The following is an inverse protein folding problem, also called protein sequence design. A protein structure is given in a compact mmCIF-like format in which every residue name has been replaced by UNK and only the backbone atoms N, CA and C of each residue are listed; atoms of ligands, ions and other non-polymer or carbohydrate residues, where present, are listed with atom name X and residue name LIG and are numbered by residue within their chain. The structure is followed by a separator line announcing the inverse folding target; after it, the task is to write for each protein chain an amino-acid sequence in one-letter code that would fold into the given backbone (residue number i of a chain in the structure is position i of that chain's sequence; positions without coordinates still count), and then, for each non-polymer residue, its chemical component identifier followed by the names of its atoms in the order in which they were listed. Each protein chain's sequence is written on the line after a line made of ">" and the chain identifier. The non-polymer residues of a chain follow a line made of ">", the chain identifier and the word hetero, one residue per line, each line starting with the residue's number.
data_IF_148525629221
#
_entry.id   IF_148525629221
#
_cell.length_a   1.000
_cell.length_b   1.000
_cell.length_c   1.000
_cell.angle_alpha   90.00
_cell.angle_beta   90.00
_cell.angle_gamma   90.00
#
_symmetry.space_group_name_H-M   'P 1'
#
loop_
_entity.id
_entity.type
_entity.pdbx_description
1 polymer ?
#
# COMPACT_ATOMS: atom_id res chain seq x y z
N UNK A 1 30.74 25.15 -9.04
CA UNK A 1 31.77 24.28 -9.97
C UNK A 1 31.12 22.48 -9.32
N UNK A 2 30.61 22.08 -10.30
CA UNK A 2 29.55 21.19 -9.97
C UNK A 2 30.57 19.56 -9.81
N UNK A 3 29.53 19.18 -8.73
CA UNK A 3 29.90 17.51 -8.81
C UNK A 3 29.25 16.87 -7.30
N UNK A 4 28.30 16.03 -7.52
CA UNK A 4 28.30 14.31 -7.60
C UNK A 4 26.66 13.61 -7.62
N UNK A 5 26.07 13.47 -9.10
CA UNK A 5 26.13 11.95 -9.16
C UNK A 5 25.22 11.08 -7.88
N UNK A 6 23.75 11.07 -8.71
CA UNK A 6 23.37 9.48 -8.25
C UNK A 6 23.86 8.05 -8.73
N UNK A 7 23.21 7.08 -8.45
CA UNK A 7 23.13 5.90 -9.19
C UNK A 7 21.87 5.64 -9.37
N UNK A 8 21.65 6.44 -10.37
CA UNK A 8 20.62 5.85 -11.07
C UNK A 8 20.80 4.97 -11.93
N UNK A 9 19.86 3.78 -11.98
CA UNK A 9 19.71 3.22 -13.16
C UNK A 9 19.26 3.78 -14.51
N UNK A 10 20.62 4.44 -14.91
CA UNK A 10 20.87 4.99 -16.37
C UNK A 10 20.42 3.87 -17.15
N UNK A 11 18.69 3.99 -17.42
CA UNK A 11 18.51 4.45 -19.13
C UNK A 11 18.90 5.51 -19.84
N UNK A 12 19.63 5.26 -20.60
CA UNK A 12 20.60 6.30 -21.23
C UNK A 12 19.77 7.27 -22.44
N UNK A 13 18.77 8.25 -21.37
CA UNK A 13 18.09 9.15 -22.42
C UNK A 13 18.99 10.21 -23.48
N UNK A 14 19.25 9.52 -24.70
CA UNK A 14 19.72 10.19 -25.40
C UNK A 14 19.06 11.65 -25.40
N UNK A 15 20.32 12.62 -25.76
CA UNK A 15 19.76 14.01 -25.96
C UNK A 15 18.63 14.25 -26.88
N UNK A 16 18.25 14.46 -26.31
CA UNK A 16 16.55 15.31 -27.62
C UNK A 16 16.77 16.52 -27.88
N UNK A 17 16.75 16.66 -29.18
CA UNK A 17 16.96 17.95 -29.67
C UNK A 17 15.31 18.17 -29.72
N UNK A 18 15.00 19.32 -29.86
CA UNK A 18 13.37 19.98 -29.61
C UNK A 18 12.63 19.34 -30.53
N UNK A 19 11.76 18.18 -29.97
CA UNK A 19 11.11 17.60 -30.76
C UNK A 19 10.20 17.96 -30.86
N UNK A 20 9.99 18.50 -32.28
CA UNK A 20 8.31 19.15 -32.81
C UNK A 20 7.30 18.38 -32.31
N UNK A 21 6.28 18.51 -31.96
CA UNK A 21 4.78 17.82 -31.45
C UNK A 21 4.77 16.71 -31.93
N UNK A 22 5.08 15.73 -31.19
CA UNK A 22 5.18 13.97 -31.62
C UNK A 22 3.71 13.95 -31.74
N UNK A 23 3.62 13.67 -32.99
CA UNK A 23 2.21 12.89 -33.27
C UNK A 23 1.96 11.23 -33.24
N UNK A 24 1.19 11.66 -31.51
CA UNK A 24 0.74 10.47 -31.17
C UNK A 24 -0.34 9.88 -31.19
N UNK A 25 -1.00 10.29 -32.29
CA UNK A 25 -2.15 10.46 -33.23
C UNK A 25 -2.35 9.03 -34.68
N UNK A 26 -1.00 8.50 -34.36
CA UNK A 26 -0.84 7.54 -35.68
C UNK A 26 -0.26 6.02 -35.04
N UNK A 27 -0.27 5.88 -33.96
CA UNK A 27 0.12 4.72 -33.13
C UNK A 27 -1.13 4.09 -32.37
N UNK A 28 -1.23 2.98 -32.45
CA UNK A 28 -2.43 2.01 -32.18
C UNK A 28 -3.09 2.40 -30.74
N UNK A 29 -1.68 2.36 -29.92
CA UNK A 29 -2.40 2.93 -28.38
C UNK A 29 -1.08 4.17 -28.05
N UNK A 30 -1.56 5.19 -29.06
CA UNK A 30 -0.52 6.07 -28.90
C UNK A 30 0.22 6.14 -27.73
N UNK A 31 1.36 5.36 -27.49
CA UNK A 31 2.49 5.35 -27.20
C UNK A 31 3.40 5.11 -28.46
N UNK A 32 4.67 6.07 -28.59
CA UNK A 32 5.53 6.04 -29.14
C UNK A 32 6.58 4.63 -29.20
N UNK A 33 7.85 4.27 -30.40
CA UNK A 33 8.74 3.72 -29.54
C UNK A 33 9.34 3.71 -28.21
N UNK A 34 9.71 4.90 -28.13
CA UNK A 34 10.23 4.87 -26.42
C UNK A 34 9.35 4.66 -25.26
N UNK A 35 7.99 4.93 -25.23
CA UNK A 35 6.90 4.33 -24.68
C UNK A 35 6.43 3.15 -24.40
N UNK A 36 6.66 2.35 -25.71
CA UNK A 36 6.90 1.28 -25.89
C UNK A 36 7.07 0.39 -25.30
N UNK A 37 9.01 0.44 -25.53
CA UNK A 37 10.08 0.51 -24.88
C UNK A 37 10.25 0.07 -23.13
N UNK A 38 9.89 1.30 -22.73
CA UNK A 38 9.94 1.34 -20.95
C UNK A 38 8.58 0.96 -20.93
N UNK A 39 7.56 0.59 -21.41
CA UNK A 39 6.62 -0.46 -20.96
C UNK A 39 6.85 -1.59 -21.09
N UNK A 40 7.67 -2.42 -21.89
CA UNK A 40 7.74 -3.56 -22.19
C UNK A 40 8.87 -3.78 -21.48
N UNK A 41 9.89 -3.10 -21.21
CA UNK A 41 11.02 -3.23 -20.21
C UNK A 41 10.41 -3.58 -18.77
N UNK A 42 9.40 -2.02 -18.60
CA UNK A 42 9.19 -2.25 -17.10
C UNK A 42 8.06 -3.64 -16.58
N UNK A 43 6.94 -4.11 -17.62
CA UNK A 43 6.07 -5.04 -17.70
C UNK A 43 6.97 -6.46 -17.58
N UNK A 44 7.76 -7.00 -18.75
CA UNK A 44 8.97 -7.98 -17.48
C UNK A 44 9.73 -7.96 -16.85
N UNK A 45 10.32 -7.28 -16.62
CA UNK A 45 10.65 -6.57 -14.90
C UNK A 45 9.56 -7.13 -13.91
N UNK A 46 8.46 -6.21 -13.91
CA UNK A 46 7.59 -6.72 -12.67
C UNK A 46 6.81 -8.13 -13.03
N UNK A 47 6.98 -9.20 -14.40
CA UNK A 47 6.53 -10.17 -14.36
C UNK A 47 7.37 -11.31 -14.16
N UNK A 48 8.83 -11.32 -14.22
CA UNK A 48 9.68 -11.91 -13.59
C UNK A 48 9.80 -11.85 -11.49
N UNK A 49 9.41 -10.56 -11.11
CA UNK A 49 9.02 -10.54 -9.27
C UNK A 49 7.45 -11.49 -9.34
N UNK A 50 6.85 -12.05 -10.41
CA UNK A 50 5.50 -12.90 -10.04
C UNK A 50 6.13 -13.96 -9.41
N UNK A 51 5.22 -14.65 -8.67
CA UNK A 51 5.39 -16.08 -8.52
C UNK A 51 4.24 -17.28 -9.67
N UNK A 52 3.75 -16.35 -9.73
CA UNK A 52 2.66 -17.23 -10.76
C UNK A 52 2.73 -16.29 -12.15
N UNK A 53 2.70 -16.55 -13.44
CA UNK A 53 2.48 -15.54 -14.63
C UNK A 53 0.82 -15.41 -14.54
N UNK A 54 0.29 -15.92 -14.49
CA UNK A 54 -0.96 -16.24 -14.26
C UNK A 54 -1.69 -16.64 -13.43
N UNK A 55 -2.57 -15.88 -12.63
CA UNK A 55 -2.82 -16.35 -10.98
C UNK A 55 -4.77 -17.11 -11.02
N UNK A 56 -4.85 -16.71 -12.27
CA UNK A 56 -6.24 -17.85 -12.96
C UNK A 56 -5.52 -19.37 -12.63
N UNK A 57 -4.53 -19.66 -12.63
CA UNK A 57 -3.82 -21.27 -13.38
C UNK A 57 -3.98 -21.61 -11.27
N UNK A 58 -3.27 -20.85 -10.47
CA UNK A 58 -3.49 -21.16 -9.29
C UNK A 58 -4.77 -21.75 -8.43
N UNK A 59 -4.25 -22.66 -8.04
CA UNK A 59 -5.90 -22.81 -7.21
C UNK A 59 -6.05 -22.60 -6.08
N UNK A 60 -5.08 -21.79 -5.47
CA UNK A 60 -4.62 -21.18 -4.03
C UNK A 60 -6.03 -19.96 -3.97
N UNK A 61 -5.91 -19.29 -5.62
CA UNK A 61 -7.03 -18.02 -5.74
C UNK A 61 -8.05 -17.96 -6.57
N UNK A 62 -8.59 -19.40 -6.44
CA UNK A 62 -10.09 -19.58 -6.81
C UNK A 62 -10.99 -19.86 -5.81
N UNK A 63 -11.84 -19.20 -5.30
CA UNK A 63 -13.14 -18.90 -4.12
C UNK A 63 -13.35 -20.63 -4.10
N UNK A 64 -13.57 -20.80 -3.19
CA UNK A 64 -14.12 -22.51 -2.73
C UNK A 64 -15.18 -22.40 -3.01
N UNK A 65 -16.13 -23.42 -3.71
CA UNK A 65 -17.40 -23.42 -4.19
C UNK A 65 -18.54 -23.30 -2.67
N UNK A 66 -18.00 -23.47 -1.85
CA UNK A 66 -18.96 -23.50 -0.62
C UNK A 66 -18.56 -22.49 0.07
N UNK A 67 -18.00 -21.00 -0.78
CA UNK A 67 -17.75 -19.89 0.66
C UNK A 67 -18.64 -19.22 0.90
N UNK A 68 -19.92 -19.25 0.38
CA UNK A 68 -21.44 -18.98 1.30
C UNK A 68 -21.47 -19.61 2.73
N UNK A 69 -20.87 -20.32 3.01
CA UNK A 69 -21.11 -21.26 4.36
C UNK A 69 -20.09 -20.31 5.66
N UNK A 70 -19.09 -19.67 5.24
CA UNK A 70 -18.51 -19.12 5.90
C UNK A 70 -18.70 -17.57 6.36
N UNK A 71 -18.28 -17.52 7.33
CA UNK A 71 -19.01 -15.76 7.84
C UNK A 71 -17.59 -15.11 8.38
N UNK A 72 -17.65 -13.46 8.02
CA UNK A 72 -16.36 -12.89 8.46
C UNK A 72 -14.83 -13.37 9.75
N UNK A 73 -13.77 -13.42 9.30
CA UNK A 73 -12.85 -13.50 9.63
C UNK A 73 -12.79 -15.31 9.98
N UNK A 74 -13.52 -16.05 8.92
CA UNK A 74 -13.09 -17.31 8.70
C UNK A 74 -12.00 -17.34 8.38
N UNK A 75 -11.19 -18.79 8.03
CA UNK A 75 -10.47 -19.46 7.27
C UNK A 75 -11.04 -20.08 6.22
N UNK A 76 -10.78 -20.04 4.99
CA UNK A 76 -11.33 -20.75 3.68
C UNK A 76 -9.96 -21.77 3.41
N UNK A 77 -8.81 -21.04 3.21
CA UNK A 77 -7.67 -22.25 3.25
C UNK A 77 -6.60 -21.39 3.88
N UNK A 78 -5.56 -22.74 4.30
CA UNK A 78 -4.33 -22.47 4.98
C UNK A 78 -3.23 -23.52 4.54
N UNK A 79 -2.66 -22.69 3.48
CA UNK A 79 -1.06 -23.35 2.61
C UNK A 79 -0.01 -23.10 3.37
N UNK A 80 0.66 -24.16 3.97
CA UNK A 80 1.81 -24.44 4.39
C UNK A 80 2.68 -24.32 3.20
N UNK A 81 3.63 -23.57 3.03
CA UNK A 81 4.78 -22.89 1.62
C UNK A 81 5.71 -23.91 2.09
N UNK A 82 5.97 -24.97 1.28
CA UNK A 82 7.28 -25.50 1.96
C UNK A 82 9.10 -24.97 1.70
N UNK A 83 9.78 -25.16 2.72
CA UNK A 83 10.84 -24.74 2.33
C UNK A 83 11.37 -24.84 0.68
N UNK A 84 11.17 -25.75 0.39
CA UNK A 84 11.36 -25.76 -1.22
C UNK A 84 11.48 -24.69 -2.29
N UNK A 85 9.40 -24.73 -1.73
CA UNK A 85 8.52 -23.82 -2.54
C UNK A 85 9.17 -22.30 -1.94
N UNK A 86 9.48 -22.00 -0.94
CA UNK A 86 9.85 -20.83 -0.59
C UNK A 86 11.15 -20.33 -0.83
N UNK A 87 11.85 -21.00 -1.62
CA UNK A 87 13.39 -20.50 -2.18
C UNK A 87 13.06 -20.47 -3.41
N UNK A 88 12.56 -21.18 -4.22
CA UNK A 88 12.03 -21.13 -5.53
C UNK A 88 11.35 -20.47 -6.35
N UNK A 89 10.09 -19.85 -5.35
CA UNK A 89 9.22 -19.17 -6.44
C UNK A 89 8.93 -17.73 -5.67
N UNK A 90 9.60 -17.81 -3.65
CA UNK A 90 9.61 -16.68 -3.64
C UNK A 90 11.00 -16.07 -3.00
N UNK A 91 11.26 -14.64 -2.82
CA UNK A 91 12.64 -14.04 -2.18
C UNK A 91 12.82 -13.94 -0.44
N UNK A 92 11.75 -14.97 0.10
CA UNK A 92 11.96 -15.61 1.73
C UNK A 92 12.73 -15.00 2.29
N UNK A 93 13.30 -14.39 3.07
CA UNK A 93 14.73 -15.09 4.09
C UNK A 93 14.81 -16.00 4.69
N UNK A 94 15.98 -16.64 4.46
CA UNK A 94 16.42 -17.98 5.40
C UNK A 94 15.85 -18.05 6.68
N UNK A 95 15.20 -18.54 7.33
CA UNK A 95 14.63 -18.27 9.03
C UNK A 95 13.30 -17.90 8.85
N UNK A 96 12.77 -17.95 7.29
CA UNK A 96 11.30 -17.35 7.98
C UNK A 96 10.34 -18.42 7.33
N UNK A 97 9.46 -18.87 8.06
CA UNK A 97 8.20 -19.58 7.48
C UNK A 97 6.86 -18.99 6.61
N UNK A 98 6.91 -18.95 5.52
CA UNK A 98 5.32 -18.73 4.61
C UNK A 98 4.30 -19.80 4.66
N UNK A 99 3.29 -18.95 4.87
CA UNK A 99 1.97 -19.48 4.65
C UNK A 99 1.23 -18.54 3.92
N UNK A 100 0.83 -18.99 3.15
CA UNK A 100 -0.56 -18.42 2.29
C UNK A 100 -2.09 -18.47 2.90
N UNK A 101 -3.09 -17.79 2.94
CA UNK A 101 -3.97 -17.86 3.68
C UNK A 101 -5.50 -17.16 3.19
N UNK A 102 -6.24 -17.28 2.92
CA UNK A 102 -7.77 -17.49 2.27
C UNK A 102 -8.44 -17.21 2.86
N UNK A 103 -9.19 -15.82 3.19
CA UNK A 103 -9.98 -15.73 4.71
C UNK A 103 -11.39 -14.91 4.17
N UNK A 104 -12.12 -14.84 4.79
CA UNK A 104 -13.30 -14.10 4.77
C UNK A 104 -13.21 -12.84 5.19
N UNK A 105 -13.10 -11.99 4.30
CA UNK A 105 -13.31 -10.39 4.70
C UNK A 105 -14.59 -9.64 4.66
N UNK A 106 -15.06 -8.60 4.93
CA UNK A 106 -16.40 -7.83 4.63
C UNK A 106 -16.79 -6.87 3.15
N UNK A 107 -17.57 -6.58 2.74
CA UNK A 107 -17.82 -5.42 1.71
C UNK A 107 -18.07 -4.31 2.80
N UNK A 108 -18.52 -3.18 1.49
CA UNK A 108 -19.22 -1.67 2.79
C UNK A 108 -20.10 -1.66 3.33
N UNK A 109 -20.86 -2.99 3.26
CA UNK A 109 -22.60 -3.22 3.96
C UNK A 109 -22.16 -4.36 5.30
N UNK A 110 -21.09 -4.68 5.32
CA UNK A 110 -20.37 -6.24 6.03
C UNK A 110 -20.95 -6.88 5.93
N UNK A 111 -21.08 -7.37 4.28
CA UNK A 111 -21.75 -8.66 4.36
C UNK A 111 -20.22 -9.17 4.01
N UNK A 112 -20.37 -10.71 3.90
CA UNK A 112 -18.73 -11.36 3.66
C UNK A 112 -18.72 -11.71 2.61
N UNK A 113 -17.17 -11.20 1.90
CA UNK A 113 -16.50 -11.75 0.96
C UNK A 113 -14.84 -12.14 0.87
N UNK A 114 -14.67 -12.88 -0.28
CA UNK A 114 -13.27 -13.66 -0.07
C UNK A 114 -12.08 -12.63 -0.41
N UNK A 115 -11.03 -12.61 0.72
CA UNK A 115 -10.00 -12.20 0.63
C UNK A 115 -8.88 -12.87 0.67
N UNK A 116 -7.47 -12.59 0.72
CA UNK A 116 -6.11 -13.28 0.41
C UNK A 116 -5.05 -13.15 1.28
N UNK A 117 -3.52 -13.39 1.85
CA UNK A 117 -2.88 -12.69 2.69
C UNK A 117 -1.81 -14.12 2.87
N UNK A 118 -1.10 -13.17 3.61
CA UNK A 118 0.35 -14.25 3.78
C UNK A 118 0.40 -14.27 5.24
N UNK A 119 1.32 -15.47 5.80
CA UNK A 119 1.76 -15.21 6.83
C UNK A 119 3.09 -15.51 7.17
N UNK A 120 4.11 -14.60 7.66
CA UNK A 120 5.49 -14.88 8.08
C UNK A 120 5.77 -15.19 9.31
N UNK A 121 6.45 -16.41 9.98
CA UNK A 121 6.65 -16.91 11.05
C UNK A 121 7.90 -16.97 11.11
N UNK A 122 9.08 -16.38 12.27
CA UNK A 122 10.32 -16.55 12.46
C UNK A 122 10.63 -17.74 12.60
N UNK A 123 11.69 -18.27 12.61
CA UNK A 123 12.30 -19.45 13.04
C UNK A 123 12.33 -19.79 14.27
N UNK A 124 13.03 -18.53 15.41
CA UNK A 124 12.72 -18.75 16.83
C UNK A 124 11.87 -17.59 17.39
N UNK A 125 11.35 -17.92 18.18
CA UNK A 125 10.56 -17.03 18.98
C UNK A 125 11.63 -16.70 19.90
N UNK A 126 12.00 -15.06 19.99
CA UNK A 126 12.47 -14.87 20.81
C UNK A 126 11.85 -14.63 22.37
N UNK A 127 10.53 -15.01 22.40
CA UNK A 127 9.68 -14.26 23.68
C UNK A 127 9.73 -15.93 24.41
N UNK A 128 10.58 -16.74 23.86
CA UNK A 128 10.65 -17.88 24.71
C UNK A 128 9.30 -18.89 24.04
N UNK A 129 8.93 -19.50 25.34
CA UNK A 129 7.73 -20.23 25.53
C UNK A 129 6.29 -19.15 25.67
N UNK A 130 6.61 -18.01 25.69
CA UNK A 130 5.75 -17.42 25.38
C UNK A 130 5.00 -17.40 24.00
N UNK A 131 3.54 -16.54 23.70
CA UNK A 131 3.08 -16.73 22.49
C UNK A 131 4.10 -15.81 21.32
N UNK A 132 3.71 -15.52 19.98
CA UNK A 132 4.93 -14.84 19.46
C UNK A 132 3.61 -13.41 19.46
N UNK A 133 4.59 -12.01 19.10
CA UNK A 133 3.92 -10.75 19.15
C UNK A 133 3.71 -10.65 17.94
N UNK A 134 2.34 -10.40 17.58
CA UNK A 134 1.75 -10.27 16.11
C UNK A 134 1.59 -8.74 15.45
N UNK A 135 2.14 -8.34 14.15
CA UNK A 135 2.38 -7.39 13.42
C UNK A 135 1.48 -7.63 12.45
N UNK A 136 0.68 -6.78 12.13
CA UNK A 136 -0.03 -7.08 10.35
C UNK A 136 0.74 -5.95 9.49
N UNK A 137 1.23 -6.44 8.77
CA UNK A 137 1.65 -5.35 7.52
C UNK A 137 0.81 -5.15 6.45
N UNK A 138 0.20 -3.86 6.23
CA UNK A 138 -0.69 -2.95 5.49
C UNK A 138 0.31 -2.64 4.17
N UNK A 139 0.41 -2.96 3.05
CA UNK A 139 1.50 -3.08 1.47
C UNK A 139 0.54 -1.52 1.28
N UNK A 140 1.49 -0.73 0.69
CA UNK A 140 1.16 0.49 -0.57
C UNK A 140 0.86 -0.07 -2.08
N UNK A 141 0.37 0.85 -2.70
CA UNK A 141 -0.55 0.46 -4.17
C UNK A 141 0.80 -0.71 -4.54
N UNK A 142 -0.08 -1.60 -4.96
CA UNK A 142 0.73 -2.56 -5.88
C UNK A 142 -0.16 -2.40 -7.00
N UNK A 143 -0.96 -2.46 -7.66
CA UNK A 143 -1.70 -1.97 -9.09
C UNK A 143 -3.03 -2.29 -9.20
N UNK A 144 -3.92 -2.56 -9.82
CA UNK A 144 -5.47 -2.61 -10.36
C UNK A 144 -6.13 -3.60 -10.29
N UNK A 145 -4.91 -4.94 -10.42
CA UNK A 145 -5.82 -6.23 -10.94
C UNK A 145 -5.04 -7.39 -10.00
N UNK A 146 -5.88 -8.28 -9.92
CA UNK A 146 -5.74 -9.43 -9.10
C UNK A 146 -4.04 -10.11 -9.32
N UNK A 147 -3.44 -9.81 -10.17
CA UNK A 147 -2.15 -10.14 -10.59
C UNK A 147 -1.36 -9.63 -9.63
N UNK A 148 -1.58 -8.51 -9.27
CA UNK A 148 -0.15 -7.49 -8.22
C UNK A 148 -0.82 -8.10 -6.98
N UNK A 149 -1.19 -9.41 -6.46
CA UNK A 149 -1.05 -9.37 -4.98
C UNK A 149 -0.11 -9.27 -4.44
N UNK A 150 0.01 -8.76 -2.87
CA UNK A 150 1.53 -8.88 -2.56
C UNK A 150 1.65 -10.51 -2.11
N UNK A 151 0.70 -11.54 -2.04
CA UNK A 151 0.67 -12.81 -2.00
C UNK A 151 1.22 -13.38 -3.32
N UNK A 152 1.37 -13.10 -4.68
CA UNK A 152 1.59 -13.12 -5.77
C UNK A 152 3.26 -12.61 -6.49
N UNK A 153 3.50 -11.61 -5.42
CA UNK A 153 4.76 -11.13 -5.61
C UNK A 153 6.01 -12.16 -4.81
N UNK A 154 6.97 -12.15 -5.26
CA UNK A 154 8.56 -12.97 -5.16
C UNK A 154 9.13 -12.48 -3.66
N UNK A 155 9.10 -11.44 -3.69
CA UNK A 155 9.13 -10.30 -2.25
C UNK A 155 8.03 -9.91 -1.42
N UNK A 156 7.23 -10.44 -1.74
CA UNK A 156 6.00 -9.97 -1.02
C UNK A 156 5.38 -8.20 -1.55
N UNK A 157 5.96 -7.77 -2.58
CA UNK A 157 5.76 -6.50 -2.77
C UNK A 157 6.63 -5.36 -2.08
N UNK A 158 7.29 -5.57 -0.89
CA UNK A 158 8.14 -4.80 0.03
C UNK A 158 9.23 -5.36 0.64
N UNK A 159 9.58 -6.81 0.63
CA UNK A 159 10.60 -7.54 1.06
C UNK A 159 11.10 -6.87 2.42
N UNK A 160 12.24 -6.36 2.01
CA UNK A 160 13.16 -6.20 3.32
C UNK A 160 12.92 -4.72 3.38
N UNK A 161 12.51 -3.72 3.09
CA UNK A 161 11.80 -2.28 3.53
C UNK A 161 10.45 -2.63 4.87
N UNK A 162 9.80 -3.77 4.77
CA UNK A 162 9.34 -4.26 5.80
C UNK A 162 8.82 -5.52 6.19
N UNK A 163 8.06 -6.09 5.59
CA UNK A 163 7.83 -7.69 6.04
C UNK A 163 8.75 -8.46 5.91
N UNK A 164 9.81 -8.43 5.96
CA UNK A 164 10.81 -9.26 6.18
C UNK A 164 11.82 -8.72 7.56
N UNK A 165 11.86 -7.50 7.09
CA UNK A 165 13.04 -7.20 8.53
C UNK A 165 11.83 -7.00 9.57
N UNK A 166 10.37 -7.16 9.92
CA UNK A 166 9.57 -7.38 10.75
C UNK A 166 9.45 -8.90 11.24
N UNK A 167 9.06 -9.93 10.14
CA UNK A 167 9.51 -10.81 10.28
C UNK A 167 10.58 -11.69 11.02
N UNK A 168 11.40 -10.66 10.73
CA UNK A 168 13.52 -11.13 11.93
C UNK A 168 13.50 -10.49 12.68
N UNK A 169 12.72 -9.19 12.78
CA UNK A 169 12.69 -8.98 14.59
C UNK A 169 12.06 -9.45 15.24
N UNK A 170 11.40 -11.01 14.79
CA UNK A 170 10.73 -11.81 15.56
C UNK A 170 9.36 -11.76 15.74
N UNK A 171 8.74 -11.24 15.18
CA UNK A 171 6.94 -11.38 14.93
C UNK A 171 6.83 -12.19 13.89
N UNK A 172 5.49 -12.60 14.38
CA UNK A 172 4.27 -13.11 13.49
C UNK A 172 3.74 -12.00 12.22
N UNK A 173 4.42 -11.77 11.10
CA UNK A 173 3.95 -11.00 10.27
C UNK A 173 2.66 -11.01 9.67
N UNK A 174 1.26 -10.78 9.71
CA UNK A 174 0.24 -11.22 9.07
C UNK A 174 0.18 -9.80 7.83
N UNK A 175 0.04 -10.21 6.44
CA UNK A 175 -0.32 -9.57 5.48
C UNK A 175 -1.16 -9.79 4.67
N UNK A 176 -2.03 -9.11 4.32
CA UNK A 176 -3.46 -9.18 3.83
C UNK A 176 -2.97 -8.90 2.34
N UNK A 177 -3.93 -8.86 1.23
CA UNK A 177 -3.79 -8.72 0.21
C UNK A 177 -4.79 -7.19 -0.43
N UNK A 178 -5.74 -7.33 0.56
CA UNK A 178 -6.40 -6.54 0.26
C UNK A 178 -7.34 -7.37 -0.62
N UNK A 179 -9.04 -6.88 -0.23
CA UNK A 179 -9.98 -7.70 -0.93
C UNK A 179 -9.98 -7.15 -2.82
N UNK A 180 -9.68 -7.94 -3.87
CA UNK A 180 -10.29 -8.42 -5.16
C UNK A 180 -8.59 -7.97 -6.11
N UNK A 181 -7.50 -8.10 -4.75
CA UNK A 181 -5.90 -8.32 -5.23
C UNK A 181 -5.68 -9.55 -5.26
N UNK A 182 -5.61 -11.09 -5.64
CA UNK A 182 -6.01 -12.25 -5.13
C UNK A 182 -6.87 -12.99 -5.58
N UNK A 183 -7.98 -12.19 -4.61
CA UNK A 183 -9.52 -13.26 -4.45
C UNK A 183 -10.01 -12.58 -5.74
N UNK A 184 -11.40 -13.62 -5.97
CA UNK A 184 -12.48 -13.59 -7.07
C UNK A 184 -13.04 -12.11 -6.59
N UNK A 185 -13.41 -11.25 -5.49
CA UNK A 185 -14.17 -10.37 -5.05
C UNK A 185 -14.18 -9.54 -6.40
N UNK A 186 -15.29 -8.52 -5.51
CA UNK A 186 -15.96 -7.21 -6.39
C UNK A 186 -14.74 -6.73 -7.17
N UNK A 187 -13.46 -7.05 -7.82
CA UNK A 187 -11.96 -6.70 -8.15
C UNK A 187 -11.74 -5.36 -7.07
N UNK A 188 -10.22 -4.77 -7.34
CA UNK A 188 -10.00 -4.27 -5.92
C UNK A 188 -10.22 -2.91 -6.38
N UNK A 189 -10.96 -2.24 -4.71
CA UNK A 189 -11.27 -1.03 -4.51
C UNK A 189 -9.95 -0.28 -4.77
N UNK A 190 -9.25 0.63 -5.33
CA UNK A 190 -8.07 1.12 -4.89
C UNK A 190 -8.25 2.52 -4.16
N UNK A 191 -7.60 2.45 -2.97
CA UNK A 191 -8.03 3.94 -2.02
C UNK A 191 -9.41 3.53 -0.62
N UNK A 192 -9.91 2.71 -0.81
CA UNK A 192 -11.09 2.11 0.00
C UNK A 192 -10.69 2.19 1.25
N UNK A 193 -9.84 2.74 2.31
CA UNK A 193 -9.49 2.82 3.35
C UNK A 193 -10.44 1.93 4.56
N UNK A 194 -11.78 1.79 4.09
CA UNK A 194 -12.69 1.54 4.89
C UNK A 194 -12.83 0.44 4.89
N UNK A 195 -12.57 -0.41 3.57
CA UNK A 195 -12.43 -2.17 3.04
C UNK A 195 -11.28 -2.43 3.50
N UNK A 196 -10.41 -1.82 3.10
CA UNK A 196 -8.48 -2.59 3.68
C UNK A 196 -8.47 -2.33 5.07
N UNK A 197 -9.22 -1.28 6.23
CA UNK A 197 -9.54 -1.44 7.30
C UNK A 197 -10.25 -3.46 7.38
N UNK A 198 -10.93 -3.73 7.35
CA UNK A 198 -11.50 -4.44 7.42
C UNK A 198 -11.20 -5.80 6.97
N UNK A 199 -10.07 -5.77 5.79
CA UNK A 199 -8.99 -6.88 5.85
C UNK A 199 -8.09 -7.13 6.55
N UNK A 200 -8.00 -5.98 7.28
CA UNK A 200 -6.68 -5.89 8.06
C UNK A 200 -7.36 -6.65 9.91
N UNK A 201 -8.02 -5.63 9.97
CA UNK A 201 -8.67 -6.89 11.19
C UNK A 201 -9.25 -8.23 11.19
N UNK A 202 -10.15 -8.32 9.90
CA UNK A 202 -10.52 -10.06 9.62
C UNK A 202 -9.84 -10.57 9.82
N UNK A 203 -8.50 -10.97 8.80
CA UNK A 203 -6.83 -11.61 8.75
C UNK A 203 -6.38 -11.63 9.97
N UNK A 204 -6.16 -11.09 10.74
CA UNK A 204 -6.03 -11.11 12.76
C UNK A 204 -7.24 -11.99 13.33
N UNK A 205 -8.05 -11.69 12.90
CA UNK A 205 -9.32 -12.75 13.58
C UNK A 205 -9.17 -14.04 12.90
N UNK A 206 -9.42 -14.36 11.62
CA UNK A 206 -9.08 -15.42 10.75
C UNK A 206 -7.56 -16.18 11.74
N UNK A 207 -6.36 -15.75 10.90
CA UNK A 207 -5.35 -16.22 11.39
C UNK A 207 -4.96 -16.49 13.30
N UNK A 208 -5.91 -15.73 14.61
CA UNK A 208 -5.68 -16.41 15.01
C UNK A 208 -6.66 -17.50 15.46
N UNK A 209 -7.72 -18.01 14.42
CA UNK A 209 -8.41 -19.14 14.87
C UNK A 209 -7.09 -20.44 14.20
N UNK A 210 -6.50 -20.51 13.33
CA UNK A 210 -5.32 -21.19 12.48
C UNK A 210 -4.01 -21.55 13.40
N UNK A 211 -3.72 -20.36 14.45
CA UNK A 211 -2.70 -20.26 15.19
C UNK A 211 -2.56 -20.65 16.67
N UNK A 212 -3.94 -20.16 17.10
CA UNK A 212 -4.74 -20.30 18.52
C UNK A 212 -3.57 -19.83 19.36
N UNK A 213 -2.93 -20.61 20.56
CA UNK A 213 -1.94 -19.77 21.71
C UNK A 213 -0.72 -19.54 21.43
N UNK A 214 -0.31 -19.80 20.02
CA UNK A 214 0.97 -19.65 19.58
C UNK A 214 1.50 -18.22 19.14
N UNK A 215 -0.09 -17.56 18.98
CA UNK A 215 0.62 -15.64 18.96
C UNK A 215 -0.40 -14.95 19.87
N UNK A 216 0.21 -13.83 20.62
CA UNK A 216 -0.68 -13.05 21.18
C UNK A 216 -1.89 -13.15 20.45
N UNK A 217 -2.94 -12.35 21.70
CA UNK A 217 -3.97 -11.59 21.42
C UNK A 217 -3.66 -10.19 21.08
N UNK A 218 -2.79 -9.61 21.53
CA UNK A 218 -2.61 -7.97 21.40
C UNK A 218 -1.97 -8.28 20.08
N UNK A 219 -1.93 -6.81 19.35
CA UNK A 219 -0.94 -6.45 18.40
C UNK A 219 -1.31 -5.31 17.72
N UNK A 220 -0.31 -5.39 16.59
CA UNK A 220 -0.07 -3.76 16.08
C UNK A 220 0.03 -4.12 14.82
N UNK A 221 -0.43 -2.24 13.88
CA UNK A 221 -0.37 -2.88 12.22
C UNK A 221 0.65 -1.52 12.13
N UNK A 222 0.92 -2.14 11.00
CA UNK A 222 2.50 -1.14 10.28
C UNK A 222 2.18 -1.15 9.05
N UNK A 223 1.78 0.28 8.16
CA UNK A 223 1.86 0.14 6.68
C UNK A 223 2.70 1.66 6.43
N UNK A 224 2.56 1.14 4.96
CA UNK A 224 3.28 2.65 4.21
C UNK A 224 2.64 2.90 2.96
N UNK A 225 1.95 4.30 2.69
CA UNK A 225 1.33 4.60 1.18
C UNK A 225 -0.03 4.54 1.79
N UNK A 226 -0.69 3.76 0.21
CA UNK A 226 -2.00 3.28 0.53
C UNK A 226 -2.15 2.32 1.72
N UNK A 227 -1.07 1.65 2.51
CA UNK A 227 -0.95 0.84 2.95
C UNK A 227 -0.82 1.75 4.55
N UNK A 228 -0.33 2.89 4.56
CA UNK A 228 -0.39 3.91 5.81
C UNK A 228 -1.66 4.41 5.95
N UNK A 229 -2.53 4.62 4.92
CA UNK A 229 -3.92 4.78 4.75
C UNK A 229 -4.56 3.88 5.83
N UNK A 230 -4.77 2.56 5.33
CA UNK A 230 -5.29 1.40 5.54
C UNK A 230 -5.05 1.03 7.02
N UNK A 231 -3.48 1.35 7.30
CA UNK A 231 -3.43 1.03 8.90
C UNK A 231 -4.08 2.00 9.78
N UNK A 232 -4.29 3.78 9.20
CA UNK A 232 -4.93 4.22 10.47
C UNK A 232 -6.18 4.37 10.13
N UNK A 233 -6.99 3.71 9.22
CA UNK A 233 -8.40 3.56 8.78
C UNK A 233 -8.37 2.08 9.95
N UNK A 234 -7.43 1.20 9.66
CA UNK A 234 -7.40 -0.20 10.96
C UNK A 234 -7.71 0.54 12.08
N UNK A 235 -7.01 1.63 12.65
CA UNK A 235 -7.11 2.11 13.77
C UNK A 235 -8.55 2.58 14.23
N UNK A 236 -9.47 3.57 13.22
CA UNK A 236 -10.32 4.10 13.69
C UNK A 236 -11.75 3.25 13.36
N UNK A 237 -11.22 1.71 12.74
CA UNK A 237 -12.29 0.36 12.54
C UNK A 237 -12.25 -0.16 13.93
N UNK A 238 -10.98 -0.14 14.78
CA UNK A 238 -11.05 -0.74 15.96
C UNK A 238 -11.54 -0.09 17.11
N UNK A 239 -11.93 1.20 17.16
CA UNK A 239 -12.87 2.05 17.74
C UNK A 239 -14.64 1.92 17.80
N UNK A 240 -14.40 0.81 16.86
CA UNK A 240 -16.01 1.11 16.44
C UNK A 240 -15.99 -0.51 16.81
N UNK A 241 -18.14 -0.97 16.66
CA UNK A 241 -18.54 -2.58 17.28
C UNK A 241 -18.04 -3.38 16.48
N UNK A 242 -17.37 -2.88 15.49
CA UNK A 242 -16.96 -3.81 14.45
C UNK A 242 -15.72 -4.54 14.79
N UNK A 243 -15.05 -3.96 15.69
CA UNK A 243 -13.34 -4.20 16.17
C UNK A 243 -13.17 -5.49 16.55
N UNK A 244 -11.69 -6.06 15.62
CA UNK A 244 -11.52 -7.50 16.66
C UNK A 244 -11.07 -7.30 17.90
N UNK A 245 -10.55 -6.41 18.23
CA UNK A 245 -10.04 -6.28 19.81
C UNK A 245 -8.31 -6.31 19.78
N UNK A 246 -8.19 -5.98 21.16
CA UNK A 246 -6.80 -5.85 21.23
C UNK A 246 -5.54 -5.35 20.58
N UNK A 247 -6.13 -4.15 19.52
CA UNK A 247 -4.95 -3.58 18.71
C UNK A 247 -4.35 -2.28 20.11
N UNK A 248 -2.81 -2.71 20.08
CA UNK A 248 -2.03 -1.83 20.97
C UNK A 248 -1.28 -0.70 20.75
N UNK A 249 -1.59 -0.68 19.08
CA UNK A 249 -0.76 0.50 18.52
C UNK A 249 -0.77 0.65 17.11
N UNK A 250 -0.34 1.88 16.84
CA UNK A 250 -0.35 1.72 14.57
C UNK A 250 1.12 2.16 14.77
N UNK A 251 1.43 1.80 13.59
CA UNK A 251 2.47 2.87 12.93
C UNK A 251 2.28 3.34 11.31
N UNK A 252 2.02 4.22 10.93
CA UNK A 252 1.55 4.55 9.54
C UNK A 252 2.45 5.47 8.94
N UNK A 253 2.91 5.04 8.15
CA UNK A 253 4.00 5.77 7.04
C UNK A 253 3.24 6.51 6.32
N UNK A 254 3.66 7.68 5.76
CA UNK A 254 3.27 8.26 4.66
C UNK A 254 1.79 8.33 4.17
N UNK A 255 1.05 8.55 5.49
CA UNK A 255 -0.60 7.83 4.99
C UNK A 255 -1.24 8.73 3.85
N UNK A 256 -2.15 8.01 2.81
CA UNK A 256 -2.77 8.92 1.56
C UNK A 256 -4.29 9.35 2.25
N UNK A 257 -5.00 10.11 3.15
CA UNK A 257 -5.65 10.04 4.26
C UNK A 257 -6.78 10.40 3.01
N UNK A 258 -6.30 11.42 2.57
CA UNK A 258 -7.49 12.71 1.16
C UNK A 258 -7.14 12.51 0.16
N UNK A 259 -7.62 11.44 -0.79
CA UNK A 259 -7.26 11.58 -2.37
C UNK A 259 -7.67 13.26 -2.98
N UNK A 260 -8.52 13.53 -2.38
CA UNK A 260 -9.09 14.51 -3.07
C UNK A 260 -8.14 16.00 -2.80
N UNK A 261 -7.32 15.97 -1.95
CA UNK A 261 -6.46 16.77 -1.32
C UNK A 261 -5.12 16.34 -2.19
N UNK A 262 -4.99 15.30 -2.14
CA UNK A 262 -3.57 14.52 -3.06
C UNK A 262 -3.37 14.75 -4.04
N UNK A 263 -4.76 14.79 -5.00
CA UNK A 263 -5.00 15.01 -6.43
C UNK A 263 -4.40 16.33 -6.99
N UNK A 264 -5.15 17.47 -6.10
CA UNK A 264 -5.08 18.93 -6.39
C UNK A 264 -3.73 19.36 -6.35
N UNK A 265 -2.70 18.65 -5.26
CA UNK A 265 -1.82 19.07 -4.95
C UNK A 265 -0.59 18.66 -5.90
N UNK A 266 -0.78 17.43 -6.76
CA UNK A 266 -0.25 16.71 -7.86
C UNK A 266 -0.42 17.66 -8.89
N UNK A 267 -1.75 17.94 -9.51
CA UNK A 267 -1.95 18.98 -9.95
C UNK A 267 -1.14 20.44 -10.40
N UNK A 268 -1.28 21.14 -8.83
CA UNK A 268 -0.79 22.32 -8.29
C UNK A 268 0.55 22.52 -8.91
N UNK A 269 1.22 21.35 -8.17
CA UNK A 269 3.16 21.11 -8.19
C UNK A 269 3.33 20.95 -9.66
N UNK A 270 2.78 19.93 -9.82
CA UNK A 270 3.04 19.65 -11.70
C UNK A 270 3.09 21.42 -12.51
N UNK A 271 2.08 21.64 -12.67
CA UNK A 271 1.92 23.05 -13.38
C UNK A 271 2.29 22.41 -14.68
N UNK A 272 2.36 23.09 -15.81
CA UNK A 272 2.36 22.22 -17.26
C UNK A 272 3.65 21.19 -17.11
N UNK A 273 4.03 21.21 -16.09
CA UNK A 273 5.68 20.11 -16.52
C UNK A 273 4.27 18.61 -15.97
N UNK A 274 5.47 17.58 -16.46
CA UNK A 274 5.13 16.08 -16.08
C UNK A 274 4.35 15.98 -14.85
N UNK A 275 3.31 16.01 -15.12
CA UNK A 275 2.97 15.10 -13.43
C UNK A 275 2.99 13.61 -13.40
N UNK A 276 3.20 12.49 -14.62
CA UNK A 276 2.81 11.33 -14.28
C UNK A 276 2.39 10.67 -13.21
N UNK A 277 0.40 11.45 -13.47
CA UNK A 277 -0.13 11.10 -12.69
C UNK A 277 -0.95 9.85 -12.57
N UNK A 278 -0.18 8.85 -12.24
CA UNK A 278 -0.51 7.15 -12.80
C UNK A 278 -1.61 6.52 -11.55
N UNK A 279 -1.68 7.32 -10.31
CA UNK A 279 -2.18 6.48 -9.06
C UNK A 279 -3.92 7.03 -9.40
N UNK A 280 -4.20 8.81 -9.88
CA UNK A 280 -4.93 9.21 -10.03
C UNK A 280 -5.79 8.29 -11.08
N UNK A 281 -5.50 7.67 -11.71
CA UNK A 281 -5.87 7.39 -12.81
C UNK A 281 -6.37 5.98 -12.45
N UNK A 282 -5.59 5.42 -11.64
CA UNK A 282 -6.10 3.91 -11.14
C UNK A 282 -7.19 4.29 -10.10
N UNK A 283 -7.03 5.18 -9.54
CA UNK A 283 -8.33 5.59 -8.66
C UNK A 283 -9.74 6.11 -9.56
N UNK A 284 -9.92 6.92 -10.53
CA UNK A 284 -10.91 7.04 -11.02
C UNK A 284 -11.45 5.79 -11.94
N UNK A 285 -10.46 4.78 -11.99
CA UNK A 285 -11.16 3.40 -13.08
C UNK A 285 -11.90 2.80 -11.30
N UNK A 286 -11.12 2.73 -10.18
CA UNK A 286 -11.64 2.26 -9.13
C UNK A 286 -13.08 2.62 -8.86
N UNK A 287 -13.31 4.12 -8.72
CA UNK A 287 -14.44 4.85 -8.45
C UNK A 287 -15.80 4.51 -9.61
N UNK A 288 -15.18 4.70 -10.88
CA UNK A 288 -16.20 4.14 -11.69
C UNK A 288 -16.86 2.84 -12.04
N UNK A 289 -16.27 1.78 -12.01
CA UNK A 289 -16.64 0.66 -11.22
C UNK A 289 -17.90 0.51 -9.94
N UNK A 290 -17.76 1.81 -9.18
CA UNK A 290 -18.88 1.94 -8.14
C UNK A 290 -19.62 2.65 -8.49
N UNK A 291 -19.47 4.07 -9.26
CA UNK A 291 -20.46 4.87 -8.95
C UNK A 291 -20.62 5.13 -10.99
N UNK A 292 -21.42 4.48 -11.69
CA UNK A 292 -21.74 4.80 -13.64
C UNK A 292 -21.86 5.97 -13.78
N UNK A 293 -22.33 6.93 -12.41
CA UNK A 293 -22.03 8.49 -12.80
C UNK A 293 -20.74 8.94 -13.35
N UNK A 294 -19.34 8.25 -12.63
CA UNK A 294 -18.13 8.73 -12.99
C UNK A 294 -17.91 8.14 -14.15
N UNK A 295 -17.56 8.54 -15.20
CA UNK A 295 -17.82 7.10 -16.34
C UNK A 295 -16.13 7.93 -17.04
N UNK A 296 -14.85 6.72 -17.30
CA UNK A 296 -13.84 7.26 -17.30
C UNK A 296 -13.69 8.08 -18.50
N UNK A 297 -14.12 7.72 -19.85
CA UNK A 297 -13.86 8.62 -20.94
C UNK A 297 -14.73 9.92 -20.97
N UNK A 298 -15.45 10.56 -19.76
CA UNK A 298 -15.62 11.87 -19.84
C UNK A 298 -14.69 12.95 -19.06
N UNK A 299 -13.28 12.10 -18.90
CA UNK A 299 -12.11 12.47 -17.65
C UNK A 299 -11.24 12.27 -18.47
N UNK A 300 -10.69 11.20 -18.88
CA UNK A 300 -9.34 10.38 -19.40
C UNK A 300 -9.60 11.25 -21.18
N UNK A 301 -8.03 11.33 -21.09
CA UNK A 301 -7.86 11.68 -22.47
C UNK A 301 -7.97 10.53 -23.05
N UNK A 302 -7.90 10.79 -24.61
CA UNK A 302 -7.26 9.45 -25.63
C UNK A 302 -6.24 8.83 -25.59
N UNK A 303 -4.82 9.54 -24.68
CA UNK A 303 -3.71 9.27 -24.82
C UNK A 303 -3.66 7.73 -23.21
N UNK A 304 -4.95 8.59 -22.46
CA UNK A 304 -4.78 7.77 -21.04
C UNK A 304 -6.13 6.47 -21.20
N UNK A 305 -7.16 6.66 -22.13
CA UNK A 305 -7.78 5.49 -22.78
C UNK A 305 -6.57 4.51 -23.62
N UNK A 306 -6.13 4.92 -24.39
CA UNK A 306 -5.56 3.75 -25.22
C UNK A 306 -4.36 3.55 -24.61
N UNK A 307 -4.11 3.88 -23.22
CA UNK A 307 -2.78 3.32 -22.82
C UNK A 307 -3.03 2.31 -21.14
N UNK A 308 -4.20 2.45 -20.87
CA UNK A 308 -5.28 1.95 -19.47
C UNK A 308 -5.39 0.78 -19.98
N UNK A 309 -5.18 -0.43 -21.08
CA UNK A 309 -5.38 -1.68 -21.42
C UNK A 309 -3.53 -2.38 -21.31
N UNK A 310 -3.10 -1.39 -21.19
CA UNK A 310 -1.26 -1.28 -21.40
C UNK A 310 -1.28 -1.79 -19.48
N UNK A 311 -1.32 -0.45 -19.18
CA UNK A 311 -1.27 -0.27 -17.88
C UNK A 311 -2.31 -1.93 -17.02
N UNK A 312 -2.79 -1.98 -17.58
CA UNK A 312 -3.87 -3.38 -16.26
C UNK A 312 -3.05 -4.80 -16.87
N UNK A 313 -2.03 -4.59 -18.02
CA UNK A 313 -1.36 -5.72 -17.81
C UNK A 313 0.06 -6.15 -17.09
N UNK A 314 0.19 -5.04 -16.17
CA UNK A 314 1.27 -5.21 -15.36
C UNK A 314 0.60 -4.26 -14.17
N UNK A 315 1.96 -4.20 -13.21
CA UNK A 315 0.94 -3.65 -11.81
C UNK A 315 1.88 -2.24 -11.66
N UNK A 316 2.06 -1.55 -10.54
CA UNK A 316 2.33 -0.04 -10.50
C UNK A 316 3.57 -0.17 -11.32
N UNK A 317 4.99 -0.59 -11.94
CA UNK A 317 5.80 0.08 -12.28
C UNK A 317 5.22 0.50 -13.67
N UNK A 318 4.69 -0.60 -14.09
CA UNK A 318 3.97 -0.93 -15.56
C UNK A 318 3.09 0.26 -16.10
N UNK A 319 2.18 1.16 -14.84
CA UNK A 319 1.78 2.03 -14.71
C UNK A 319 2.40 3.68 -14.99
N UNK A 320 2.92 3.50 -13.92
CA UNK A 320 4.02 4.34 -13.69
C UNK A 320 4.75 5.33 -15.02
N UNK A 321 5.84 3.61 -15.91
CA UNK A 321 6.27 3.95 -16.84
C UNK A 321 5.68 4.91 -18.11
N UNK A 322 4.14 4.01 -18.34
CA UNK A 322 3.00 4.06 -19.23
C UNK A 322 3.05 5.92 -18.76
N UNK A 323 2.96 6.62 -17.71
CA UNK A 323 2.03 7.93 -17.51
C UNK A 323 3.19 8.98 -16.72
N UNK A 324 4.36 8.60 -16.04
CA UNK A 324 5.36 9.45 -15.77
C UNK A 324 6.15 10.79 -16.62
N UNK A 325 5.94 11.07 -17.93
CA UNK A 325 6.46 11.55 -18.78
C UNK A 325 4.93 12.79 -19.35
N UNK A 326 3.64 12.12 -18.58
CA UNK A 326 2.49 12.81 -19.26
C UNK A 326 1.96 14.11 -18.44
N UNK A 327 2.22 15.38 -18.59
CA UNK A 327 1.10 16.38 -18.13
C UNK A 327 0.04 15.87 -17.92
N UNK A 328 -0.75 16.58 -16.73
CA UNK A 328 -1.97 16.73 -16.73
C UNK A 328 -3.19 16.88 -17.84
N UNK A 329 -2.75 17.56 -18.83
CA UNK A 329 -3.76 18.04 -20.22
C UNK A 329 -2.90 16.87 -21.01
N UNK A 330 -2.23 15.97 -21.26
CA UNK A 330 -2.06 14.58 -21.71
C UNK A 330 -2.40 13.79 -21.19
N UNK A 331 -2.95 13.35 -20.16
CA UNK A 331 -3.59 12.74 -19.46
C UNK A 331 -5.05 12.90 -19.12
N UNK A 332 -5.29 13.93 -18.81
CA UNK A 332 -7.24 14.95 -18.81
C UNK A 332 -8.01 15.32 -19.56
N UNK A 333 -8.87 15.11 -19.90
CA UNK A 333 -9.58 16.17 -20.49
C UNK A 333 -9.90 17.54 -19.56
N UNK A 334 -10.32 16.88 -18.59
CA UNK A 334 -10.21 18.12 -17.23
C UNK A 334 -10.49 16.63 -16.25
N UNK A 335 -9.97 17.37 -14.78
CA UNK A 335 -10.23 17.20 -13.31
C UNK A 335 -11.15 16.96 -12.41
N UNK A 336 -12.35 17.23 -13.57
CA UNK A 336 -13.41 17.60 -12.68
C UNK A 336 -14.35 16.53 -11.85
N UNK A 337 -13.95 15.34 -12.09
CA UNK A 337 -14.13 14.66 -11.47
C UNK A 337 -14.39 14.29 -9.99
N UNK A 338 -12.68 14.68 -9.37
CA UNK A 338 -12.22 14.67 -7.94
C UNK A 338 -13.60 15.97 -7.16
N UNK A 339 -14.88 16.86 -7.97
CA UNK A 339 -15.36 17.77 -7.19
C UNK A 339 -16.84 17.02 -7.60
N UNK A 340 -16.99 16.10 -8.45
CA UNK A 340 -18.16 15.02 -8.28
C UNK A 340 -18.71 14.78 -7.16
N UNK A 341 -20.08 14.84 -6.87
CA UNK A 341 -21.16 14.98 -5.73
C UNK A 341 -20.75 12.81 -5.31
N UNK A 342 -20.62 12.17 -5.83
CA UNK A 342 -20.48 11.02 -6.26
C UNK A 342 -19.21 10.27 -5.55
N UNK A 343 -18.09 11.03 -6.42
CA UNK A 343 -16.61 11.20 -5.47
C UNK A 343 -16.41 11.19 -3.90
N UNK A 344 -17.53 12.72 -4.07
CA UNK A 344 -17.20 12.88 -2.38
C UNK A 344 -17.48 12.03 -1.39
N UNK A 345 -18.78 11.28 -2.09
CA UNK A 345 -19.81 10.40 -1.36
C UNK A 345 -18.36 8.88 -1.33
N UNK A 346 -18.01 8.56 -2.91
CA UNK A 346 -17.14 7.80 -2.59
C UNK A 346 -15.85 8.46 -1.40
N UNK A 347 -15.06 9.35 -1.57
CA UNK A 347 -14.38 9.54 -0.69
C UNK A 347 -14.62 9.08 0.98
N UNK A 348 -15.48 9.97 1.51
CA UNK A 348 -16.19 9.77 2.79
C UNK A 348 -16.86 8.23 3.19
N UNK A 349 -17.31 7.53 2.26
CA UNK A 349 -17.76 6.70 2.52
C UNK A 349 -17.09 5.31 2.27
N UNK A 350 -16.05 5.09 1.35
CA UNK A 350 -15.14 4.01 1.13
C UNK A 350 -13.78 4.13 1.42
N UNK A 351 -13.17 5.61 1.18
CA UNK A 351 -11.52 6.18 1.79
C UNK A 351 -11.88 6.23 3.21
N UNK A 352 -12.95 6.69 3.37
CA UNK A 352 -13.17 7.43 4.65
C UNK A 352 -13.21 8.38 5.62
N UNK A 353 -12.82 9.60 4.95
CA UNK A 353 -12.12 10.74 5.34
C UNK A 353 -13.12 11.60 6.03
N UNK A 354 -12.07 12.32 6.70
CA UNK A 354 -12.44 12.77 8.04
C UNK A 354 -11.57 12.26 8.87
N UNK A 355 -12.20 12.93 10.55
CA UNK A 355 -11.70 12.43 11.60
C UNK A 355 -12.33 11.30 12.41
N UNK A 356 -11.92 10.37 12.78
CA UNK A 356 -12.62 9.28 13.70
C UNK A 356 -11.62 8.93 15.25
N UNK A 357 -12.52 8.82 15.74
CA UNK A 357 -11.69 7.77 17.40
C UNK A 357 -11.00 6.78 16.80
N UNK A 358 -9.74 6.90 17.77
CA UNK A 358 -8.74 6.21 17.37
C UNK A 358 -8.87 4.63 18.74
N UNK A 359 -8.44 3.65 18.00
CA UNK A 359 -8.74 2.67 19.19
C UNK A 359 -7.44 2.29 20.05
N UNK A 360 -6.46 2.58 20.09
CA UNK A 360 -4.66 2.66 20.23
C UNK A 360 -4.02 3.69 19.39
N UNK A 361 -2.75 3.86 20.13
CA UNK A 361 -1.86 4.52 20.07
C UNK A 361 -1.45 5.10 18.37
N UNK A 362 -1.23 6.26 17.27
CA UNK A 362 -0.64 6.37 16.79
C UNK A 362 0.49 7.02 16.60
N UNK A 363 1.52 6.28 15.83
CA UNK A 363 2.81 6.70 14.96
C UNK A 363 2.40 7.38 13.76
N UNK A 364 2.36 8.72 13.49
CA UNK A 364 2.89 8.63 11.44
C UNK A 364 4.49 9.16 12.08
N UNK A 365 4.82 8.37 10.25
CA UNK A 365 6.23 8.58 9.66
C UNK A 365 6.18 9.18 8.80
N UNK A 366 6.37 10.59 8.25
CA UNK A 366 6.57 11.40 6.86
C UNK A 366 7.53 11.49 6.94
N UNK A 367 8.05 11.56 5.47
CA UNK A 367 8.96 12.42 4.37
C UNK A 367 8.68 13.99 4.41
N UNK A 368 9.71 14.84 4.56
CA UNK A 368 9.05 16.19 3.84
C UNK A 368 9.14 16.42 2.68
N UNK A 369 10.17 15.72 1.57
CA UNK A 369 9.96 16.07 0.49
C UNK A 369 9.18 14.99 0.01
N UNK A 370 8.58 14.23 0.47
CA UNK A 370 7.41 13.30 -0.07
C UNK A 370 6.67 14.00 -1.35
N UNK A 371 7.08 13.08 -2.60
CA UNK A 371 6.22 13.43 -3.88
C UNK A 371 5.00 13.08 -4.37
N UNK A 372 4.48 12.00 -3.51
CA UNK A 372 3.13 11.04 -3.24
C UNK A 372 2.26 11.22 -2.75
N UNK A 373 2.90 11.55 -1.40
CA UNK A 373 1.81 11.84 -0.42
C UNK A 373 2.33 13.00 0.59
N UNK A 374 2.01 14.41 0.21
CA UNK A 374 2.50 15.29 0.45
C UNK A 374 2.63 15.50 2.09
N UNK A 375 3.38 16.36 2.85
CA UNK A 375 3.54 15.87 4.36
C UNK A 375 2.10 16.79 5.02
N UNK A 376 1.97 18.13 4.27
CA UNK A 376 0.65 19.24 4.90
C UNK A 376 -0.44 18.23 4.40
N UNK A 377 -0.56 17.01 3.52
CA UNK A 377 -1.93 16.41 3.92
C UNK A 377 -2.15 15.57 5.32
N UNK A 378 -1.28 14.91 5.25
CA UNK A 378 -0.96 13.81 6.27
C UNK A 378 -0.90 14.67 7.41
N UNK A 379 -0.34 15.96 7.88
CA UNK A 379 -0.39 16.32 8.61
C UNK A 379 -1.53 17.40 9.53
N UNK A 380 -2.22 17.86 8.62
CA UNK A 380 -3.51 18.24 8.97
C UNK A 380 -4.50 17.18 9.13
N UNK A 381 -4.28 16.28 8.33
CA UNK A 381 -5.11 15.00 8.81
C UNK A 381 -4.64 14.97 10.80
N UNK A 382 -3.83 14.98 10.91
CA UNK A 382 -3.51 14.63 12.24
C UNK A 382 -3.84 15.33 12.91
N UNK A 383 -3.95 17.00 13.16
CA UNK A 383 -4.22 17.82 13.55
C UNK A 383 -5.32 18.26 13.54
N UNK A 384 -6.39 17.44 12.87
CA UNK A 384 -8.36 17.83 12.62
C UNK A 384 -7.79 16.87 13.76
N UNK A 385 -7.86 14.90 13.58
CA UNK A 385 -8.31 13.76 14.72
C UNK A 385 -7.80 14.31 15.83
N UNK A 386 -6.76 14.94 16.06
CA UNK A 386 -5.89 15.29 17.74
C UNK A 386 -7.16 16.40 18.28
N UNK A 387 -7.53 17.53 17.23
CA UNK A 387 -8.34 18.67 17.55
C UNK A 387 -9.90 18.00 18.06
N UNK A 388 -10.68 17.11 17.05
CA UNK A 388 -11.44 16.73 17.63
C UNK A 388 -11.47 15.42 18.71
N UNK A 389 -10.72 14.84 19.05
CA UNK A 389 -10.45 13.77 19.63
C UNK A 389 -9.48 13.45 21.03
N UNK A 390 -9.08 15.08 21.42
CA UNK A 390 -7.70 15.70 21.86
C UNK A 390 -8.04 14.99 23.40
N UNK A 391 -9.38 14.17 23.67
CA UNK A 391 -9.63 13.48 25.64
C UNK A 391 -8.99 12.05 25.18
N UNK A 392 -8.71 11.68 24.33
CA UNK A 392 -9.01 9.94 23.73
C UNK A 392 -7.85 10.20 22.99
N UNK A 393 -7.14 10.95 22.00
CA UNK A 393 -6.21 10.90 21.59
C UNK A 393 -4.74 10.40 22.10
N UNK A 394 -4.25 9.63 21.63
CA UNK A 394 -2.80 9.60 21.60
C UNK A 394 -1.65 9.24 20.53
N UNK A 395 -0.89 10.41 20.13
CA UNK A 395 -0.83 10.62 18.65
C UNK A 395 0.58 11.21 18.95
N UNK A 396 1.75 10.46 17.96
CA UNK A 396 3.11 11.35 17.54
C UNK A 396 2.90 10.94 16.06
N UNK A 397 3.83 12.52 15.66
CA UNK A 397 3.80 13.04 14.21
C UNK A 397 5.32 12.71 14.44
N UNK A 398 5.79 12.34 13.38
CA UNK A 398 7.17 12.86 13.43
C UNK A 398 7.67 12.91 11.65
N UNK A 399 7.94 14.47 11.59
CA UNK A 399 8.19 14.72 9.78
C UNK A 399 9.64 14.28 10.00
N UNK A 400 10.46 14.17 8.74
CA UNK A 400 12.01 13.58 8.92
C UNK A 400 12.05 14.45 7.13
N UNK A 401 12.48 15.58 7.28
CA UNK A 401 13.18 16.53 6.69
C UNK A 401 14.13 16.16 5.11
N UNK A 402 13.90 16.43 4.14
CA UNK A 402 14.68 15.89 3.22
C UNK A 402 14.65 14.06 2.74
N UNK A 403 13.81 13.82 3.41
CA UNK A 403 13.49 12.23 2.91
C UNK A 403 12.34 12.09 2.29
N UNK A 404 12.05 12.08 1.17
CA UNK A 404 11.03 11.18 0.47
C UNK A 404 10.28 10.16 0.70
N UNK A 405 9.00 9.43 -0.22
CA UNK A 405 7.73 8.80 -0.08
C UNK A 405 8.63 7.22 0.76
N UNK A 406 9.35 6.90 0.00
CA UNK A 406 9.99 4.85 0.29
C UNK A 406 10.81 5.36 1.44
N UNK A 407 12.21 5.98 1.85
CA UNK A 407 13.34 6.17 2.21
C UNK A 407 12.96 6.88 3.42
N UNK A 408 11.45 7.60 3.57
CA UNK A 408 11.03 7.15 5.33
C UNK A 408 11.43 5.75 5.97
N UNK A 409 11.22 4.61 5.62
CA UNK A 409 11.19 3.77 6.28
C UNK A 409 12.64 3.10 6.91
N UNK A 410 13.46 3.28 6.08
CA UNK A 410 14.82 2.65 6.31
C UNK A 410 15.18 3.76 7.54
N UNK A 411 15.26 5.11 6.74
CA UNK A 411 15.39 6.17 8.04
C UNK A 411 14.66 6.31 9.58
N UNK A 412 13.56 5.99 9.49
CA UNK A 412 12.85 6.01 10.85
C UNK A 412 12.64 4.10 11.52
N UNK A 413 13.10 2.94 11.06
CA UNK A 413 13.50 1.59 11.04
C UNK A 413 14.09 1.77 12.93
N UNK A 414 14.92 1.84 13.18
CA UNK A 414 15.23 1.42 14.24
C UNK A 414 14.06 2.42 15.58
N UNK A 415 13.15 3.30 15.24
CA UNK A 415 12.14 4.27 15.96
C UNK A 415 11.18 3.34 15.68
N UNK A 416 10.71 2.99 14.81
CA UNK A 416 8.92 2.34 14.38
C UNK A 416 9.93 0.77 15.68
N UNK A 417 10.75 0.35 15.78
CA UNK A 417 11.07 -0.95 16.16
C UNK A 417 11.12 -1.18 17.38
N UNK A 418 11.74 -0.02 18.08
CA UNK A 418 11.08 0.14 19.70
C UNK A 418 9.70 0.33 19.90
N UNK A 419 9.28 1.43 19.30
CA UNK A 419 8.16 1.92 19.40
C UNK A 419 6.92 1.06 19.05
N UNK A 420 7.22 -0.29 18.47
CA UNK A 420 6.13 -1.50 18.41
C UNK A 420 6.54 -2.37 19.36
N UNK A 421 7.60 -2.46 19.80
CA UNK A 421 8.09 -3.14 21.09
C UNK A 421 7.70 -2.87 22.65
N UNK A 422 7.54 -1.10 22.94
CA UNK A 422 7.15 -0.39 23.83
C UNK A 422 5.49 -1.00 24.19
N UNK A 423 4.92 -1.04 23.03
CA UNK A 423 3.41 -1.43 23.33
C UNK A 423 3.06 -2.82 23.55
N UNK A 424 3.94 -3.72 23.36
CA UNK A 424 3.86 -5.34 23.85
C UNK A 424 4.55 -5.52 24.97
N UNK A 425 5.59 -4.23 25.47
CA UNK A 425 5.87 -4.19 26.64
C UNK A 425 5.08 -3.26 27.67
N UNK A 426 3.76 -2.79 27.68
CA UNK A 426 3.18 -2.11 28.09
C UNK A 426 3.90 -0.47 28.85
N UNK A 427 5.08 -0.09 27.70
CA UNK A 427 5.49 1.42 28.19
C UNK A 427 4.42 2.46 27.83
N UNK A 428 4.07 2.83 29.04
CA UNK A 428 3.30 4.23 28.97
C UNK A 428 3.48 5.29 28.10
N UNK A 429 2.48 6.01 27.23
CA UNK A 429 2.67 7.04 26.30
C UNK A 429 1.72 8.21 27.51
N UNK A 430 2.89 8.98 27.19
CA UNK A 430 2.05 10.62 27.68
C UNK A 430 1.05 10.37 26.78
N UNK A 431 -0.02 11.13 27.52
CA UNK A 431 -1.31 11.14 26.50
C UNK A 431 -1.33 12.74 25.92
N UNK A 432 -2.38 12.55 24.82
CA UNK A 432 -2.12 13.87 24.07
C UNK A 432 -1.64 13.42 22.69
N UNK A 433 -1.16 14.74 21.70
CA UNK A 433 -1.01 14.70 20.78
C UNK A 433 0.50 15.24 20.61
N UNK A 434 1.18 14.57 19.84
CA UNK A 434 2.70 15.08 19.63
C UNK A 434 3.36 15.21 18.00
N UNK A 435 3.47 16.62 17.50
CA UNK A 435 4.43 16.64 16.58
C UNK A 435 6.14 16.77 16.69
N UNK A 436 7.06 16.24 16.12
CA UNK A 436 8.10 16.22 16.12
C UNK A 436 8.82 16.32 14.95
N UNK A 437 9.71 17.72 14.13
CA UNK A 437 10.09 17.40 13.13
C UNK A 437 11.96 17.06 13.77
N UNK A 438 12.50 16.03 12.85
CA UNK A 438 13.75 15.17 13.37
C UNK A 438 15.05 16.36 13.02
N UNK A 439 16.07 16.21 12.95
CA UNK A 439 17.23 16.86 12.84
C UNK A 439 18.23 16.19 12.53
N UNK A 440 18.44 16.12 10.94
CA UNK A 440 19.67 15.36 10.36
C UNK A 440 20.94 15.70 11.42
N UNK A 441 21.51 14.68 11.83
CA UNK A 441 22.63 14.52 12.51
C UNK A 441 24.05 15.39 11.92
N UNK A 442 24.48 14.81 10.36
CA UNK A 442 25.14 15.60 9.11
C UNK A 442 24.31 16.64 8.29
N UNK A 443 23.40 16.87 8.31
CA UNK A 443 22.22 17.11 7.23
C UNK A 443 22.90 16.64 5.85
N UNK A 444 23.70 15.31 5.69
CA UNK A 444 24.38 14.66 4.67
C UNK A 444 24.02 13.17 4.16
N UNK A 445 23.02 12.78 3.89
CA UNK A 445 22.40 11.79 3.81
C UNK A 445 21.90 11.02 2.44
N UNK A 446 21.65 9.39 2.31
CA UNK A 446 21.08 9.66 1.07
C UNK A 446 19.70 9.51 1.33
N UNK A 447 18.83 10.05 0.44
CA UNK A 447 17.51 10.13 0.06
C UNK A 447 17.04 9.22 -0.92
N UNK A 448 18.25 8.17 -0.93
CA UNK A 448 17.66 7.06 -2.63
C UNK A 448 16.43 6.03 -1.71
N UNK A 449 15.65 5.64 -2.12
CA UNK A 449 14.18 4.64 -1.87
C UNK A 449 15.63 3.25 -2.65
N UNK A 450 15.59 2.59 -1.35
CA UNK A 450 16.11 1.03 -1.90
C UNK A 450 14.88 0.19 -2.36
N UNK A 451 15.48 -1.04 -3.64
CA UNK A 451 14.64 -1.43 -4.06
C UNK A 451 15.58 -2.96 -4.05
N UNK A 452 15.25 -4.15 -3.37
CA UNK A 452 16.17 -5.44 -3.05
C UNK A 452 15.45 -6.21 -4.46
N UNK A 453 16.07 -6.39 -5.34
CA UNK A 453 16.10 -7.45 -6.59
C UNK A 453 16.91 -8.49 -5.91
N UNK A 454 16.25 -9.83 -5.56
CA UNK A 454 17.06 -10.95 -5.35
C UNK A 454 16.74 -12.05 -6.91
N UNK A 455 18.26 -12.58 -7.32
CA UNK A 455 18.44 -13.15 -8.15
C UNK A 455 18.18 -14.46 -7.68
N UNK A 456 17.34 -15.37 -7.89
CA UNK A 456 16.88 -16.67 -7.90
C UNK A 456 18.17 -17.75 -8.93
N UNK A 457 19.05 -17.92 -8.10
CA UNK A 457 20.32 -18.91 -9.15
C UNK A 457 19.97 -20.07 -9.29
#
# INVERSE_FOLDING_TARGET
>A
MLSKLLPIILIASALAAPQNPLTYANEPNRCDATCQIAYRQTLAMEAERWVNQDITTDPFYSTPSNASKYSTGDILKWEKITSEQAYRRWTVPAGISLIRFFYMSEDIEGKPLPATGMVLIPYSNPQGNKPFRTVVWTHGTAGGTRQCSPSNHRALLYGWSAPFALALAGYVVIAPDYAGQGSEAQGFMYMAGTLHAADNSLSVKAVRKAMGSKITKEWVVMGHSEGGMSCWRTNEREAKPEATGDLIGVVCASPGLVPSKVINETILRAGDGPAGDFLSSLLLQSVSKIYPSIKVEDYASDILLARMPLADQGCYYTSASLYSNLTISQLYKNTSWIQHPDFVKWEKRYNGVGSHKLAAPLLVIQGEQDPLVYHDTSEEAFDETCEEFSNSTTAEYRLYPGLGHGAVLPASQQYFFSWIEDRFNKVSLKKGCKKLTLTSETGNFSPVNDEWIAVLS
#
